data_IF_595634139157
#
_entry.id   IF_595634139157
#
_cell.length_a   1.000
_cell.length_b   1.000
_cell.length_c   1.000
_cell.angle_alpha   90.00
_cell.angle_beta   90.00
_cell.angle_gamma   90.00
#
_symmetry.space_group_name_H-M   'P 1'
#
loop_
_entity.id
_entity.type
_entity.pdbx_description
1 polymer ?
#
# COMPACT_ATOMS: atom_id res chain seq x y z
N UNK A 1 -38.48 -50.04 22.39
CA UNK A 1 -38.24 -49.43 21.17
C UNK A 1 -36.92 -48.54 21.47
N UNK A 2 -36.16 -48.91 20.65
CA UNK A 2 -35.14 -48.21 20.56
C UNK A 2 -34.79 -47.53 19.58
N UNK A 3 -35.23 -45.67 19.51
CA UNK A 3 -34.86 -44.86 18.47
C UNK A 3 -33.54 -45.08 17.71
N UNK A 4 -33.09 -45.71 16.98
CA UNK A 4 -32.05 -45.34 15.53
C UNK A 4 -31.57 -43.98 15.52
N UNK A 5 -30.60 -43.63 15.91
CA UNK A 5 -30.50 -41.65 15.73
C UNK A 5 -30.30 -41.95 14.15
N UNK A 6 -31.06 -40.44 13.54
CA UNK A 6 -31.44 -40.10 12.30
C UNK A 6 -29.68 -40.15 12.04
N UNK A 7 -29.11 -40.75 11.44
CA UNK A 7 -27.79 -40.30 10.50
C UNK A 7 -27.83 -39.13 9.71
N UNK A 8 -26.90 -38.30 10.06
CA UNK A 8 -26.95 -37.16 9.25
C UNK A 8 -26.75 -37.52 7.26
N UNK A 9 -27.45 -37.23 7.19
CA UNK A 9 -27.70 -37.63 5.57
C UNK A 9 -26.56 -36.90 4.86
N UNK A 10 -25.78 -37.80 4.35
CA UNK A 10 -24.66 -37.51 4.10
C UNK A 10 -24.58 -36.18 2.96
N UNK A 11 -25.50 -35.88 2.17
CA UNK A 11 -25.79 -34.85 1.21
C UNK A 11 -25.87 -33.22 2.19
N UNK A 12 -25.76 -33.31 3.56
CA UNK A 12 -25.49 -32.31 4.23
C UNK A 12 -24.76 -31.53 4.85
N UNK A 13 -23.45 -32.93 4.92
CA UNK A 13 -22.09 -32.53 4.62
C UNK A 13 -21.43 -32.51 3.23
N UNK A 14 -21.97 -32.71 2.58
CA UNK A 14 -21.07 -32.49 1.10
C UNK A 14 -21.58 -30.79 0.90
N UNK A 15 -23.06 -30.82 1.27
CA UNK A 15 -23.63 -29.48 1.14
C UNK A 15 -22.90 -28.59 2.02
N UNK A 16 -22.46 -28.59 3.46
CA UNK A 16 -21.49 -28.11 4.03
C UNK A 16 -20.21 -27.52 3.57
N UNK A 17 -19.62 -28.94 3.04
CA UNK A 17 -18.52 -28.55 2.41
C UNK A 17 -18.18 -27.93 1.37
N UNK A 18 -19.10 -28.21 0.40
CA UNK A 18 -19.22 -27.15 -1.00
C UNK A 18 -19.47 -25.80 -0.51
N UNK A 19 -20.30 -25.58 0.66
CA UNK A 19 -20.76 -23.92 1.16
C UNK A 19 -19.44 -23.45 1.48
N UNK A 20 -18.34 -23.94 2.82
CA UNK A 20 -17.05 -23.80 3.05
C UNK A 20 -16.06 -23.84 2.06
N UNK A 21 -15.78 -23.96 0.88
CA UNK A 21 -15.54 -24.29 -0.36
C UNK A 21 -15.67 -22.86 -0.88
N UNK A 22 -16.68 -22.75 -1.35
CA UNK A 22 -17.14 -21.71 -1.81
C UNK A 22 -17.09 -20.28 -1.05
N UNK A 23 -17.39 -20.15 0.26
CA UNK A 23 -16.81 -18.73 1.20
C UNK A 23 -15.23 -18.94 1.16
N UNK A 24 -14.44 -19.52 1.11
CA UNK A 24 -13.36 -19.61 1.20
C UNK A 24 -12.91 -18.67 -0.34
N UNK A 25 -13.51 -19.24 -1.13
CA UNK A 25 -12.80 -19.24 -2.71
C UNK A 25 -13.27 -17.42 -2.12
N UNK A 26 -14.53 -17.47 -2.15
CA UNK A 26 -15.22 -15.68 -2.11
C UNK A 26 -14.43 -14.78 -1.45
N UNK A 27 -14.06 -15.31 -0.33
CA UNK A 27 -12.84 -14.36 1.10
C UNK A 27 -11.41 -14.57 0.03
N UNK A 28 -11.16 -15.36 -0.31
CA UNK A 28 -9.45 -14.73 -1.12
C UNK A 28 -9.76 -14.26 -2.14
N UNK A 29 -10.99 -14.38 -3.25
CA UNK A 29 -11.07 -13.59 -4.30
C UNK A 29 -11.16 -12.14 -3.74
N UNK A 30 -12.08 -11.57 -2.57
CA UNK A 30 -12.69 -10.88 -2.27
C UNK A 30 -11.00 -10.22 -1.85
N UNK A 31 -10.07 -10.76 -1.08
CA UNK A 31 -8.80 -10.33 -0.49
C UNK A 31 -7.88 -10.16 -1.91
N UNK A 32 -7.79 -10.99 -3.02
CA UNK A 32 -6.90 -10.47 -4.28
C UNK A 32 -7.23 -9.44 -4.97
N UNK A 33 -8.88 -9.47 -5.36
CA UNK A 33 -8.90 -8.29 -5.50
C UNK A 33 -8.68 -6.59 -4.83
N UNK A 34 -8.50 -6.59 -3.52
CA UNK A 34 -8.41 -5.74 -2.07
C UNK A 34 -9.73 -5.16 -2.04
N UNK A 35 -11.17 -5.74 -2.51
CA UNK A 35 -12.28 -5.52 -1.20
C UNK A 35 -12.40 -6.00 -0.24
N UNK A 36 -12.00 -6.62 -0.02
CA UNK A 36 -11.25 -7.29 1.57
C UNK A 36 -10.00 -6.89 2.16
N UNK A 37 -9.98 -6.26 3.36
CA UNK A 37 -8.81 -5.82 3.91
C UNK A 37 -8.29 -4.43 3.90
N UNK A 38 -9.08 -3.68 2.99
CA UNK A 38 -8.32 -2.33 3.47
C UNK A 38 -9.23 -1.69 4.49
N UNK A 39 -8.55 -0.80 5.56
CA UNK A 39 -8.68 -0.62 6.54
C UNK A 39 -9.15 0.96 6.62
N UNK A 40 -9.90 1.89 7.03
CA UNK A 40 -9.93 2.78 7.53
C UNK A 40 -8.57 3.29 8.12
N UNK A 41 -8.17 4.93 8.24
CA UNK A 41 -7.56 5.31 9.07
C UNK A 41 -8.51 5.31 10.43
N UNK A 42 -7.80 4.17 11.46
CA UNK A 42 -8.49 4.56 12.49
C UNK A 42 -7.92 5.89 13.26
N UNK A 43 -8.81 6.56 14.04
CA UNK A 43 -8.26 7.69 14.68
C UNK A 43 -7.80 6.93 15.61
N UNK A 44 -6.05 7.79 15.84
CA UNK A 44 -5.35 7.33 16.68
C UNK A 44 -5.23 8.49 18.15
N UNK A 45 -5.16 8.35 19.22
CA UNK A 45 -4.40 9.20 20.17
C UNK A 45 -3.25 9.20 19.76
N UNK A 46 -3.18 10.89 19.82
CA UNK A 46 -1.47 11.40 19.95
C UNK A 46 -0.47 11.03 20.92
N UNK A 47 -0.38 9.59 20.83
CA UNK A 47 0.68 8.54 21.89
C UNK A 47 1.95 9.37 21.58
N UNK A 48 1.89 10.64 21.71
CA UNK A 48 3.46 11.19 21.85
C UNK A 48 4.07 11.06 20.59
N UNK A 49 4.68 12.05 19.45
CA UNK A 49 5.63 12.62 18.75
C UNK A 49 6.69 12.53 19.33
N UNK A 50 7.12 12.19 20.58
CA UNK A 50 8.27 11.89 21.11
C UNK A 50 9.19 10.86 20.54
N UNK A 51 8.20 9.61 20.03
CA UNK A 51 8.40 8.68 19.57
C UNK A 51 9.51 8.67 18.38
N UNK A 52 9.04 9.77 17.34
CA UNK A 52 9.99 10.17 15.87
C UNK A 52 11.00 11.08 16.28
N UNK A 53 12.43 10.55 15.71
CA UNK A 53 13.68 11.39 15.69
C UNK A 53 13.32 11.92 15.59
N UNK A 54 13.95 13.57 15.72
CA UNK A 54 14.04 15.06 15.29
C UNK A 54 14.75 14.88 14.33
N UNK A 55 15.43 14.44 13.83
CA UNK A 55 16.17 14.12 12.33
C UNK A 55 15.10 13.91 11.40
N UNK A 56 13.94 12.99 11.43
CA UNK A 56 13.17 13.00 10.61
C UNK A 56 12.26 13.89 10.42
N UNK A 57 10.97 14.36 11.69
CA UNK A 57 10.44 15.60 11.41
C UNK A 57 10.53 16.19 10.89
N UNK A 58 11.95 17.07 10.40
CA UNK A 58 12.50 18.13 10.12
C UNK A 58 13.53 18.26 9.05
N UNK A 59 13.88 16.58 8.77
CA UNK A 59 15.02 16.67 7.87
C UNK A 59 14.66 16.01 6.39
N UNK A 60 13.22 15.61 5.74
CA UNK A 60 12.89 15.58 4.85
C UNK A 60 11.71 14.55 4.40
N UNK A 61 10.97 14.10 3.34
CA UNK A 61 9.92 13.66 3.20
C UNK A 61 10.33 12.38 2.90
N UNK A 62 11.84 11.93 2.25
CA UNK A 62 12.58 10.88 2.07
C UNK A 62 13.28 10.15 3.24
N UNK A 63 12.99 9.16 3.65
CA UNK A 63 13.48 8.48 4.80
C UNK A 63 14.02 7.20 4.47
N UNK A 64 15.28 6.66 4.73
CA UNK A 64 16.25 5.75 4.86
C UNK A 64 16.11 5.35 6.40
N UNK A 65 15.72 3.70 6.52
CA UNK A 65 16.17 3.12 8.01
C UNK A 65 16.61 2.17 7.80
N UNK A 66 17.37 1.79 6.65
CA UNK A 66 18.04 -0.14 6.53
C UNK A 66 19.92 0.51 6.78
N UNK A 67 19.99 0.97 8.32
CA UNK A 67 20.61 1.27 9.12
C UNK A 67 20.62 1.83 10.50
N UNK A 68 21.64 1.97 11.34
CA UNK A 68 22.01 2.47 12.74
C UNK A 68 20.74 3.80 12.74
N UNK A 69 21.28 4.63 12.12
CA UNK A 69 20.57 5.58 12.44
C UNK A 69 19.68 6.27 11.30
N UNK A 70 18.56 6.40 11.08
CA UNK A 70 17.55 7.05 10.46
C UNK A 70 18.28 8.68 9.52
N UNK A 71 17.83 8.22 8.26
CA UNK A 71 18.25 9.29 7.11
C UNK A 71 17.12 10.14 6.66
N UNK A 72 16.99 10.95 6.88
CA UNK A 72 15.88 11.74 6.22
C UNK A 72 16.81 12.38 5.00
N UNK A 73 15.92 12.90 3.84
CA UNK A 73 16.41 13.62 2.52
C UNK A 73 15.70 14.45 1.98
N UNK A 74 15.78 15.66 1.64
CA UNK A 74 14.76 16.60 1.11
C UNK A 74 15.05 16.59 -0.27
N UNK A 75 14.34 17.03 -0.91
CA UNK A 75 14.85 17.14 -2.71
C UNK A 75 16.10 18.18 -3.03
N UNK A 76 16.71 18.49 -4.18
CA UNK A 76 17.63 19.31 -3.45
C UNK A 76 16.58 20.87 -4.06
N UNK A 77 17.28 21.93 -4.36
CA UNK A 77 16.85 23.09 -4.52
C UNK A 77 16.19 23.28 -6.13
N UNK A 78 15.15 24.07 -6.36
CA UNK A 78 14.45 23.92 -7.71
C UNK A 78 13.77 22.93 -8.36
N UNK A 79 14.10 21.81 -7.31
CA UNK A 79 13.44 20.04 -8.05
C UNK A 79 12.35 19.76 -7.12
N UNK A 80 11.03 19.09 -8.10
CA UNK A 80 10.00 18.55 -7.06
C UNK A 80 9.91 17.33 -7.96
N UNK A 81 9.23 16.22 -6.68
CA UNK A 81 9.28 15.20 -7.12
C UNK A 81 7.43 15.21 -6.89
N UNK A 82 6.93 14.32 -8.34
CA UNK A 82 5.91 14.58 -8.13
C UNK A 82 5.42 12.82 -8.05
N UNK A 83 4.78 12.55 -7.55
CA UNK A 83 4.29 11.19 -6.67
C UNK A 83 2.91 11.19 -6.60
N UNK A 84 2.26 10.25 -7.63
CA UNK A 84 0.83 9.61 -6.91
C UNK A 84 0.56 8.15 -6.72
N UNK A 85 -0.60 8.20 -5.58
CA UNK A 85 -0.73 6.99 -4.71
C UNK A 85 -2.29 5.88 -5.24
N UNK A 86 -2.47 5.04 -5.00
CA UNK A 86 -3.65 4.24 -5.02
C UNK A 86 -4.04 3.38 -6.00
N UNK A 87 -3.04 4.11 -7.23
CA UNK A 87 -3.29 3.47 -8.86
C UNK A 87 -2.75 2.22 -8.98
N UNK A 88 -2.39 0.99 -9.75
CA UNK A 88 -2.95 1.76 -11.32
C UNK A 88 -4.61 2.13 -11.48
N UNK A 89 -5.21 3.10 -11.61
CA UNK A 89 -6.72 2.76 -11.80
C UNK A 89 -6.72 2.86 -13.44
N UNK A 90 -7.31 2.13 -13.97
CA UNK A 90 -7.86 2.25 -15.27
C UNK A 90 -8.85 3.42 -15.79
N UNK A 91 -9.13 4.33 -15.14
CA UNK A 91 -9.05 5.32 -15.58
C UNK A 91 -8.46 6.70 -16.17
N UNK A 92 -8.37 6.75 -14.74
CA UNK A 92 -7.22 8.40 -14.54
C UNK A 92 -6.12 7.87 -14.45
N UNK A 93 -5.03 6.60 -14.22
CA UNK A 93 -3.65 6.12 -14.60
C UNK A 93 -3.65 6.56 -15.94
N UNK A 94 -3.83 6.61 -16.75
CA UNK A 94 -3.81 6.37 -18.25
C UNK A 94 -3.87 7.96 -18.48
N UNK A 95 -4.68 8.62 -18.11
CA UNK A 95 -4.72 10.37 -18.40
C UNK A 95 -4.02 10.83 -17.33
N UNK A 96 -3.45 10.56 -16.68
CA UNK A 96 -2.58 11.55 -15.98
C UNK A 96 -0.99 11.01 -16.64
N UNK A 97 -1.01 9.71 -17.29
CA UNK A 97 0.68 9.16 -17.89
C UNK A 97 0.13 10.09 -19.45
N UNK A 98 -1.01 10.44 -19.82
CA UNK A 98 -0.75 11.07 -21.05
C UNK A 98 -0.72 12.87 -20.99
N UNK A 99 -1.06 13.00 -19.41
CA UNK A 99 -0.25 14.76 -18.66
C UNK A 99 0.96 14.48 -19.16
N UNK A 100 1.46 13.91 -18.17
CA UNK A 100 2.98 13.47 -17.65
C UNK A 100 3.54 13.43 -19.10
N UNK A 101 3.33 12.88 -19.92
CA UNK A 101 4.12 12.85 -21.22
C UNK A 101 3.91 13.72 -21.98
N UNK A 102 3.25 14.92 -22.43
CA UNK A 102 2.69 16.20 -22.78
C UNK A 102 3.63 16.75 -22.64
N UNK A 103 3.88 16.77 -21.23
CA UNK A 103 5.08 17.80 -20.56
C UNK A 103 6.37 17.23 -20.71
N UNK A 104 6.55 16.26 -21.31
CA UNK A 104 7.64 15.57 -20.83
C UNK A 104 8.47 15.40 -19.63
N UNK A 105 7.39 14.55 -18.51
CA UNK A 105 7.07 14.77 -16.85
C UNK A 105 7.58 13.57 -16.52
N UNK A 106 8.34 12.95 -15.52
CA UNK A 106 8.52 11.77 -15.03
C UNK A 106 7.92 12.08 -13.78
N UNK A 107 7.46 10.95 -12.98
CA UNK A 107 6.72 10.77 -11.55
C UNK A 107 7.16 9.22 -11.25
N UNK A 108 6.54 9.39 -9.70
CA UNK A 108 6.79 7.99 -9.30
C UNK A 108 5.66 7.66 -9.00
N UNK A 109 4.85 6.21 -9.06
CA UNK A 109 3.54 5.71 -8.69
C UNK A 109 3.70 4.79 -7.20
N UNK A 110 2.93 5.09 -6.53
CA UNK A 110 2.89 4.23 -5.40
C UNK A 110 1.88 3.42 -5.40
N UNK A 111 1.75 2.45 -6.10
CA UNK A 111 0.59 1.37 -6.59
C UNK A 111 0.39 0.25 -5.06
N UNK A 112 -0.98 0.01 -5.17
CA UNK A 112 -1.85 -1.17 -4.65
C UNK A 112 -1.54 -2.01 -5.25
N UNK A 113 -1.06 -2.65 -4.41
CA UNK A 113 -0.53 -4.31 -4.92
C UNK A 113 -2.38 -5.09 -5.85
N UNK A 114 -3.05 -4.74 -5.24
CA UNK A 114 -4.36 -5.36 -5.44
C UNK A 114 -5.05 -4.77 -7.12
N UNK A 115 -4.70 -3.50 -6.90
CA UNK A 115 -4.60 -2.54 -8.45
C UNK A 115 -3.57 -3.21 -9.32
N UNK A 116 -2.38 -3.23 -8.56
CA UNK A 116 -1.38 -3.81 -9.64
C UNK A 116 -1.83 -5.43 -10.27
N UNK A 117 -2.44 -6.06 -9.77
CA UNK A 117 -2.88 -7.59 -10.13
C UNK A 117 -3.56 -7.29 -10.95
N UNK A 118 -4.98 -6.32 -10.72
CA UNK A 118 -5.67 -6.09 -11.63
C UNK A 118 -5.15 -5.98 -13.38
N UNK A 119 -4.46 -4.53 -13.21
CA UNK A 119 -4.29 -3.76 -14.00
C UNK A 119 -2.88 -3.69 -14.16
N UNK A 120 -2.49 -4.95 -14.98
CA UNK A 120 -0.92 -5.32 -15.42
C UNK A 120 -0.26 -4.55 -16.34
N UNK A 121 -0.93 -4.41 -17.30
CA UNK A 121 -0.82 -3.88 -18.53
C UNK A 121 -0.31 -2.16 -18.30
N UNK A 122 -1.37 -2.13 -17.26
CA UNK A 122 -1.40 -0.62 -16.86
C UNK A 122 0.16 0.04 -16.52
N UNK A 123 0.29 -0.93 -15.49
CA UNK A 123 1.53 -1.44 -14.65
C UNK A 123 2.68 -1.14 -15.83
N UNK A 124 2.73 -2.13 -16.43
CA UNK A 124 3.93 -1.54 -17.59
C UNK A 124 4.26 -0.36 -18.48
N UNK A 125 2.64 0.03 -18.79
CA UNK A 125 3.06 1.54 -19.27
C UNK A 125 3.39 2.37 -18.88
N UNK A 126 3.40 2.45 -17.17
CA UNK A 126 3.99 3.82 -15.99
C UNK A 126 5.29 3.44 -16.30
N UNK A 127 6.02 1.83 -16.47
CA UNK A 127 7.46 1.89 -16.62
C UNK A 127 7.99 1.79 -18.05
N UNK A 128 7.40 1.63 -18.96
CA UNK A 128 7.72 2.45 -20.55
C UNK A 128 7.63 3.18 -20.56
N UNK A 129 6.78 4.33 -19.75
CA UNK A 129 6.78 5.47 -20.34
C UNK A 129 7.86 6.14 -19.20
N UNK A 130 8.84 5.23 -18.27
CA UNK A 130 10.02 6.10 -17.73
C UNK A 130 9.62 6.73 -16.63
N UNK A 131 8.80 6.47 -15.82
CA UNK A 131 7.90 6.80 -14.44
C UNK A 131 8.59 5.64 -13.24
N UNK A 132 8.47 6.13 -12.32
CA UNK A 132 8.83 4.94 -11.39
C UNK A 132 8.18 4.42 -10.28
N UNK A 133 8.10 3.14 -9.64
CA UNK A 133 6.74 2.73 -8.98
C UNK A 133 7.65 2.11 -7.29
N UNK A 134 6.60 2.67 -6.29
CA UNK A 134 6.84 2.20 -5.18
C UNK A 134 5.61 1.66 -4.82
N UNK A 135 5.99 0.71 -3.38
CA UNK A 135 4.98 0.32 -2.59
C UNK A 135 3.59 0.61 -1.81
N UNK A 136 2.17 1.05 -2.01
CA UNK A 136 1.89 1.31 -1.42
C UNK A 136 0.40 0.24 -0.41
N UNK A 137 1.01 -0.89 0.24
CA UNK A 137 0.41 -2.33 0.81
C UNK A 137 -0.38 -2.65 -0.60
N UNK A 138 -0.96 -3.94 0.00
CA UNK A 138 -1.31 -4.58 -1.09
C UNK A 138 -2.95 -4.24 -1.12
N UNK A 139 -3.47 -4.38 -0.13
CA UNK A 139 -5.26 -3.89 0.44
C UNK A 139 -5.20 -2.40 0.75
N UNK A 140 -4.21 -1.72 0.55
CA UNK A 140 -4.30 -0.13 1.39
C UNK A 140 -4.88 -0.04 2.51
N UNK A 141 -4.22 -1.12 3.64
CA UNK A 141 -4.00 -1.07 4.83
C UNK A 141 -3.10 -0.42 5.68
N UNK A 142 -3.60 0.48 6.99
CA UNK A 142 -2.92 1.11 7.97
C UNK A 142 -1.57 0.29 8.34
N UNK A 143 -0.68 0.51 8.62
CA UNK A 143 0.55 -0.52 8.60
C UNK A 143 0.48 0.40 10.27
N UNK A 144 0.24 1.21 10.55
CA UNK A 144 0.25 1.53 12.12
C UNK A 144 -0.84 0.40 13.21
N UNK A 145 -1.86 -0.21 12.58
CA UNK A 145 -2.78 -1.13 13.20
C UNK A 145 -2.51 -2.42 13.01
N UNK A 146 -1.92 -2.85 12.17
CA UNK A 146 -2.30 -4.37 11.92
C UNK A 146 -1.12 -4.88 12.41
N UNK A 147 -1.19 -6.19 13.29
CA UNK A 147 -0.39 -7.02 13.49
C UNK A 147 1.14 -6.68 12.36
N UNK A 148 2.47 -6.86 12.99
CA UNK A 148 3.28 -7.32 11.84
C UNK A 148 3.25 -8.85 11.23
N UNK A 149 2.70 -9.17 11.32
CA UNK A 149 2.78 -10.46 10.39
C UNK A 149 1.64 -9.62 8.56
N UNK A 150 0.43 -8.95 9.33
CA UNK A 150 -0.09 -8.59 8.30
C UNK A 150 0.54 -7.53 7.70
N UNK A 151 1.43 -6.76 8.43
CA UNK A 151 2.34 -5.86 7.51
C UNK A 151 3.59 -6.45 6.94
N UNK A 152 3.91 -7.60 6.96
CA UNK A 152 4.75 -8.19 6.27
C UNK A 152 4.39 -9.02 4.99
N UNK A 153 3.06 -9.43 5.01
CA UNK A 153 2.49 -10.32 4.04
C UNK A 153 1.82 -9.25 3.31
N UNK A 154 0.92 -7.71 3.37
CA UNK A 154 1.15 -7.05 2.55
C UNK A 154 2.08 -6.55 1.79
N UNK A 155 3.30 -6.35 2.15
CA UNK A 155 4.64 -5.94 1.60
C UNK A 155 5.33 -6.79 0.66
N UNK A 156 4.98 -7.87 1.17
CA UNK A 156 5.56 -9.20 0.41
C UNK A 156 4.35 -9.67 -1.32
N UNK A 157 2.95 -10.02 -0.81
CA UNK A 157 2.27 -9.64 -1.53
C UNK A 157 2.06 -8.64 -3.11
N UNK A 158 2.72 -7.30 -2.44
CA UNK A 158 2.72 -6.21 -2.92
C UNK A 158 4.25 -6.21 -4.49
N UNK A 159 5.54 -7.02 -3.79
CA UNK A 159 6.72 -7.07 -4.39
C UNK A 159 6.27 -8.31 -5.33
N UNK A 160 5.37 -9.15 -5.04
CA UNK A 160 4.57 -10.52 -5.98
C UNK A 160 4.06 -10.20 -7.34
N UNK A 161 2.87 -8.93 -6.59
CA UNK A 161 2.10 -8.63 -7.70
C UNK A 161 3.03 -7.25 -8.77
N UNK A 162 4.21 -6.75 -8.47
CA UNK A 162 5.21 -5.53 -8.72
C UNK A 162 6.02 -7.19 -10.20
N UNK A 163 6.47 -8.03 -9.44
CA UNK A 163 7.38 -8.80 -10.39
C UNK A 163 6.25 -9.64 -11.08
N UNK A 164 4.84 -10.18 -11.22
CA UNK A 164 3.94 -10.74 -11.33
C UNK A 164 3.82 -9.65 -12.92
N UNK A 165 3.35 -8.50 -12.69
CA UNK A 165 2.63 -7.90 -13.53
C UNK A 165 3.88 -7.15 -14.69
N UNK A 166 4.94 -6.87 -14.18
CA UNK A 166 6.10 -5.68 -15.19
C UNK A 166 7.84 -6.58 -14.58
N UNK A 167 7.86 -8.00 -13.74
CA UNK A 167 9.20 -8.35 -13.76
C UNK A 167 10.25 -7.31 -13.16
N UNK A 168 9.24 -6.23 -12.11
CA UNK A 168 10.36 -5.57 -11.20
C UNK A 168 10.36 -5.73 -9.30
N UNK A 169 11.06 -5.13 -8.80
CA UNK A 169 10.93 -5.37 -6.96
C UNK A 169 11.07 -3.58 -7.00
N UNK A 170 10.52 -3.26 -6.34
CA UNK A 170 10.46 -1.49 -5.49
C UNK A 170 11.25 -1.69 -4.12
N UNK A 171 12.44 -0.70 -3.70
CA UNK A 171 12.54 -0.21 -2.73
C UNK A 171 11.53 0.63 -1.79
N UNK A 172 10.96 1.67 -2.87
CA UNK A 172 10.63 2.79 -2.24
C UNK A 172 8.67 2.10 -1.83
N UNK A 173 8.61 2.88 -0.29
CA UNK A 173 7.22 2.83 0.11
C UNK A 173 6.44 3.87 0.24
N UNK A 174 5.54 4.46 0.11
CA UNK A 174 4.94 5.07 1.06
C UNK A 174 3.52 4.55 1.94
N UNK A 175 3.74 4.55 3.33
CA UNK A 175 2.72 3.90 3.53
C UNK A 175 1.37 4.64 3.66
N UNK A 176 0.22 3.70 3.48
CA UNK A 176 -1.12 4.32 3.40
C UNK A 176 -1.63 5.47 4.32
N UNK A 177 -2.62 6.42 4.24
CA UNK A 177 -2.36 7.57 5.08
C UNK A 177 -1.46 8.26 5.58
N UNK A 178 -0.46 7.64 5.01
CA UNK A 178 1.11 8.59 6.01
C UNK A 178 0.82 9.87 5.08
N UNK A 179 1.13 10.94 5.76
CA UNK A 179 1.13 12.22 5.33
C UNK A 179 2.58 12.98 5.77
N UNK A 180 2.85 13.82 6.12
CA UNK A 180 4.27 14.45 6.49
C UNK A 180 5.15 14.32 7.25
N UNK A 181 6.35 14.70 7.02
CA UNK A 181 7.48 13.66 8.42
C UNK A 181 7.01 14.36 9.98
N UNK A 182 6.56 15.54 9.97
CA UNK A 182 6.42 16.56 11.04
C UNK A 182 4.90 15.69 11.80
N UNK A 183 4.19 14.79 10.90
CA UNK A 183 2.81 14.47 11.32
C UNK A 183 2.81 12.89 11.49
N UNK A 184 4.16 12.28 11.32
CA UNK A 184 4.20 10.95 11.75
C UNK A 184 4.03 10.98 13.63
N UNK A 185 3.48 9.85 13.71
CA UNK A 185 2.85 9.48 14.82
C UNK A 185 3.58 8.16 15.52
N UNK A 186 4.09 7.57 16.78
CA UNK A 186 5.03 7.02 17.23
C UNK A 186 4.30 5.63 16.83
N UNK A 187 2.69 5.17 16.67
CA UNK A 187 2.59 3.73 16.06
C UNK A 187 2.90 3.80 14.51
N UNK A 188 2.78 5.06 14.05
CA UNK A 188 3.64 4.77 11.96
C UNK A 188 4.70 4.85 12.06
N UNK A 189 5.27 5.56 13.53
CA UNK A 189 7.19 5.47 13.05
C UNK A 189 7.60 4.03 13.02
N UNK A 190 7.07 3.48 14.62
CA UNK A 190 7.12 1.68 14.23
C UNK A 190 6.92 1.28 13.04
N UNK A 191 5.88 1.51 12.64
CA UNK A 191 5.42 0.29 11.37
C UNK A 191 6.93 1.31 10.07
N UNK A 192 7.12 2.27 10.05
CA UNK A 192 7.96 2.70 9.28
C UNK A 192 9.74 2.02 9.89
N UNK A 193 9.51 1.89 10.69
CA UNK A 193 10.83 1.08 11.09
C UNK A 193 10.71 -0.48 11.14
N UNK A 194 9.84 -1.13 10.74
CA UNK A 194 9.75 -2.53 10.26
C UNK A 194 9.78 -2.28 8.95
N UNK A 195 9.01 -1.50 7.96
CA UNK A 195 9.61 -1.48 6.64
C UNK A 195 10.97 -1.39 6.48
N UNK A 196 11.32 -0.69 6.79
CA UNK A 196 13.12 0.02 6.72
C UNK A 196 14.20 -1.69 6.92
N UNK A 197 13.65 -2.49 8.57
CA UNK A 197 14.27 -3.57 8.40
C UNK A 197 14.06 -4.74 6.90
N UNK A 198 12.66 -4.33 6.38
CA UNK A 198 12.09 -5.13 5.29
C UNK A 198 13.42 -4.92 4.26
N UNK A 199 14.22 -3.34 4.23
CA UNK A 199 14.57 -3.05 3.01
C UNK A 199 14.11 -1.72 2.08
N UNK A 200 12.92 -1.46 2.82
CA UNK A 200 12.50 -0.40 2.24
C UNK A 200 12.60 1.08 2.96
N UNK A 201 12.76 1.87 1.95
CA UNK A 201 12.89 3.29 2.26
C UNK A 201 11.28 3.98 1.87
N UNK A 202 10.67 4.90 3.19
CA UNK A 202 9.86 5.64 3.57
C UNK A 202 10.04 6.45 2.60
N UNK A 203 8.83 6.49 2.07
CA UNK A 203 8.50 8.41 1.47
C UNK A 203 7.03 8.78 1.67
N UNK A 204 7.53 10.22 2.06
CA UNK A 204 6.30 10.88 2.82
C UNK A 204 5.90 11.69 1.65
N UNK A 205 5.25 13.06 2.03
CA UNK A 205 5.00 13.82 1.45
C UNK A 205 5.40 15.53 2.14
N UNK A 206 5.79 16.12 1.54
CA UNK A 206 5.97 17.90 1.77
C UNK A 206 4.78 18.68 1.91
N UNK A 207 4.00 18.60 0.52
CA UNK A 207 2.82 19.41 -0.13
C UNK A 207 2.13 18.22 -0.06
N UNK A 208 0.67 17.97 0.06
CA UNK A 208 -0.29 17.56 0.23
C UNK A 208 -0.80 18.62 -0.41
N UNK A 209 -1.68 17.97 -1.56
CA UNK A 209 -2.91 18.91 -2.41
C UNK A 209 -4.58 18.20 -2.36
N UNK A 210 -4.46 17.19 -1.25
CA UNK A 210 -6.04 17.16 -0.79
C UNK A 210 -6.79 16.95 -1.93
N UNK A 211 -6.77 16.58 -2.83
CA UNK A 211 -7.19 16.63 -4.22
C UNK A 211 -8.54 14.95 -4.08
N UNK A 212 -7.99 13.75 -3.13
CA UNK A 212 -9.02 13.35 -3.13
C UNK A 212 -10.47 13.89 -1.96
N UNK A 213 -10.05 15.32 -1.97
CA UNK A 213 -11.15 15.99 -1.31
C UNK A 213 -12.18 17.05 -2.24
N UNK A 214 -11.95 16.81 -3.36
CA UNK A 214 -12.41 17.24 -4.68
C UNK A 214 -12.61 18.99 -4.76
N UNK A 215 -11.61 19.73 -4.44
CA UNK A 215 -11.15 20.87 -3.66
C UNK A 215 -11.66 21.50 -5.33
N UNK A 216 -11.47 21.12 -6.37
CA UNK A 216 -12.27 22.17 -7.63
C UNK A 216 -13.63 22.43 -7.73
N UNK A 217 -13.60 23.14 -7.68
CA UNK A 217 -15.07 23.95 -8.55
C UNK A 217 -15.71 23.86 -9.76
#
# INVERSE_FOLDING_TARGET
MIARPDEPRGHWILLMLGGLVLTVLLLLDGFANGALGEAPRDEHPDVGAGAVPGAVTSGGPVVNLAGDTPRSRRMPAKTIALTFDDGPDPVWTPRLLDVLRRHNAHATFFTVGARVAENPGLTRRILREGHEIGSHTYTHVDLATVPAWRAGLELDLTQRALAGAAGVHTRLMRMPYSSRPDALTGPEWRAAERAGEDGYVVVLTDRDTKDWALPGT
#
